data_IF_422003002322
#
_entry.id   IF_422003002322
#
_cell.length_a   1.000
_cell.length_b   1.000
_cell.length_c   1.000
_cell.angle_alpha   90.00
_cell.angle_beta   90.00
_cell.angle_gamma   90.00
#
_symmetry.space_group_name_H-M   'P 1'
#
loop_
_entity.id
_entity.type
_entity.pdbx_description
1 polymer ?
#
# COMPACT_ATOMS: atom_id res chain seq x y z
N UNK A 1 -6.89 -2.35 40.29
CA UNK A 1 -6.61 -3.84 39.85
C UNK A 1 -6.06 -3.69 38.40
N UNK A 2 -5.01 -4.00 37.97
CA UNK A 2 -4.08 -3.83 36.86
C UNK A 2 -4.33 -5.04 35.88
N UNK A 3 -5.65 -4.88 34.97
CA UNK A 3 -5.72 -6.29 33.99
C UNK A 3 -4.47 -6.81 33.49
N UNK A 4 -4.01 -7.87 33.81
CA UNK A 4 -3.20 -8.48 33.22
C UNK A 4 -3.63 -8.67 31.29
N UNK A 5 -3.23 -7.79 30.75
CA UNK A 5 -3.21 -7.56 29.30
C UNK A 5 -2.38 -9.19 28.74
N UNK A 6 -3.10 -10.01 28.51
CA UNK A 6 -2.73 -11.07 27.64
C UNK A 6 -1.94 -10.66 26.56
N UNK A 7 -0.68 -11.13 26.26
CA UNK A 7 -0.05 -10.80 25.27
C UNK A 7 -0.64 -11.27 23.88
N UNK A 8 -0.96 -10.91 22.87
CA UNK A 8 -1.68 -11.22 22.08
C UNK A 8 -0.90 -11.82 21.83
N UNK A 9 -0.74 -13.38 21.24
CA UNK A 9 0.33 -14.37 20.34
C UNK A 9 0.30 -14.22 19.15
N UNK A 10 1.71 -13.52 18.88
CA UNK A 10 2.23 -13.06 17.64
C UNK A 10 1.47 -14.27 16.50
N UNK A 11 1.17 -13.92 15.26
CA UNK A 11 0.63 -14.37 14.08
C UNK A 11 1.75 -14.97 13.29
N UNK A 12 1.65 -16.36 13.41
CA UNK A 12 2.24 -17.24 12.22
C UNK A 12 2.62 -17.15 10.75
N UNK A 13 3.01 -16.03 10.65
CA UNK A 13 3.91 -15.96 9.13
C UNK A 13 4.33 -16.71 8.87
N UNK A 14 4.52 -17.35 7.64
CA UNK A 14 5.45 -18.26 7.04
C UNK A 14 6.38 -17.59 6.36
N UNK A 15 7.73 -17.81 6.81
CA UNK A 15 9.01 -16.99 5.90
C UNK A 15 9.28 -17.80 4.18
N UNK A 16 9.20 -16.81 3.63
CA UNK A 16 9.45 -17.22 1.76
C UNK A 16 10.86 -16.64 1.65
N UNK A 17 11.61 -17.05 0.44
CA UNK A 17 12.78 -17.25 -0.11
C UNK A 17 13.12 -15.74 -0.38
N UNK A 18 11.71 -15.01 -0.87
CA UNK A 18 12.07 -13.54 -1.74
C UNK A 18 10.54 -13.01 -2.19
N UNK A 19 10.57 -11.76 -1.75
CA UNK A 19 9.21 -11.21 -2.66
C UNK A 19 9.78 -9.86 -3.29
N UNK A 20 9.24 -9.90 -5.12
CA UNK A 20 9.37 -8.75 -5.99
C UNK A 20 8.20 -7.94 -5.79
N UNK A 21 8.21 -6.45 -5.15
CA UNK A 21 7.83 -5.55 -5.11
C UNK A 21 7.11 -4.84 -6.64
N UNK A 22 6.56 -4.59 -7.41
CA UNK A 22 6.38 -3.42 -8.69
C UNK A 22 5.68 -2.57 -8.28
N UNK A 23 6.24 -1.42 -9.44
CA UNK A 23 5.32 -0.46 -8.89
C UNK A 23 4.64 0.10 -9.93
N UNK A 24 3.10 -0.23 -9.56
CA UNK A 24 1.72 -0.58 -10.73
C UNK A 24 1.83 0.76 -10.93
N UNK A 25 1.09 2.07 -9.97
CA UNK A 25 0.89 3.00 -9.95
C UNK A 25 1.41 3.88 -9.06
N UNK A 26 2.07 4.85 -9.46
CA UNK A 26 2.10 5.96 -8.55
C UNK A 26 1.82 7.53 -9.36
N UNK A 27 2.58 8.64 -8.71
CA UNK A 27 2.24 9.58 -8.44
C UNK A 27 3.65 10.15 -9.85
N UNK A 28 4.58 9.39 -9.85
CA UNK A 28 6.04 9.81 -10.65
C UNK A 28 6.40 8.57 -11.68
N UNK A 29 6.65 8.68 -12.46
CA UNK A 29 7.22 8.24 -14.18
C UNK A 29 8.86 8.92 -14.38
N UNK A 30 10.08 8.09 -14.57
CA UNK A 30 11.20 8.26 -15.22
C UNK A 30 11.46 6.41 -15.60
N UNK A 31 11.24 7.16 -16.95
CA UNK A 31 12.43 5.93 -17.69
C UNK A 31 13.85 5.98 -17.88
N UNK A 32 13.97 7.19 -17.55
CA UNK A 32 15.83 7.33 -17.60
C UNK A 32 16.74 6.82 -16.79
N UNK A 33 15.76 6.34 -15.55
CA UNK A 33 16.65 5.76 -14.14
C UNK A 33 17.54 4.36 -14.26
N UNK A 34 18.62 4.47 -13.66
CA UNK A 34 19.38 3.17 -13.78
C UNK A 34 19.12 2.20 -12.88
N UNK A 35 19.12 1.17 -12.51
CA UNK A 35 19.05 0.18 -11.77
C UNK A 35 20.24 -0.02 -10.98
N UNK A 36 19.92 -0.75 -9.85
CA UNK A 36 20.85 -0.54 -8.67
C UNK A 36 20.87 -1.56 -8.13
N UNK A 37 21.29 -2.48 -7.07
CA UNK A 37 21.28 -3.53 -6.35
C UNK A 37 19.89 -4.24 -6.01
N UNK A 38 19.62 -4.89 -6.24
CA UNK A 38 18.02 -5.25 -6.68
C UNK A 38 17.29 -4.41 -6.24
N UNK A 39 17.00 -3.46 -7.51
CA UNK A 39 16.31 -2.28 -7.49
C UNK A 39 16.28 -2.26 -9.42
N UNK A 40 15.28 -3.15 -9.95
CA UNK A 40 15.35 -3.00 -11.67
C UNK A 40 14.27 -1.92 -11.89
N UNK A 41 14.82 -0.83 -13.04
CA UNK A 41 13.42 0.53 -13.37
C UNK A 41 12.95 0.12 -14.82
N UNK A 42 11.85 0.08 -15.12
CA UNK A 42 11.57 -0.14 -16.36
C UNK A 42 12.07 1.01 -17.82
N UNK A 43 12.87 -0.04 -18.15
CA UNK A 43 13.46 1.08 -19.30
C UNK A 43 12.60 1.19 -20.53
N UNK A 44 12.90 2.47 -21.01
CA UNK A 44 12.18 2.43 -22.20
C UNK A 44 13.04 2.02 -23.60
N UNK A 45 12.38 1.19 -25.02
CA UNK A 45 13.06 1.10 -25.94
C UNK A 45 13.14 1.69 -27.05
N UNK A 46 11.58 2.46 -27.07
CA UNK A 46 11.34 3.15 -28.02
C UNK A 46 10.07 4.07 -27.50
N UNK A 47 10.15 5.49 -27.94
CA UNK A 47 9.48 6.46 -27.63
C UNK A 47 7.97 6.46 -28.94
N UNK A 48 8.56 6.44 -29.69
CA UNK A 48 7.50 6.06 -31.28
C UNK A 48 6.26 5.49 -31.33
N UNK A 49 6.24 4.34 -31.34
CA UNK A 49 4.95 3.78 -31.78
C UNK A 49 4.69 2.14 -30.62
N UNK A 50 5.24 2.47 -29.54
CA UNK A 50 4.95 1.77 -28.16
C UNK A 50 4.18 2.65 -27.12
N UNK A 51 3.22 2.03 -26.16
CA UNK A 51 2.39 2.44 -25.48
C UNK A 51 3.93 2.64 -24.37
N UNK A 52 3.60 3.94 -22.77
CA UNK A 52 4.56 4.19 -22.41
C UNK A 52 3.66 3.56 -21.05
N UNK A 53 4.69 3.63 -19.56
CA UNK A 53 3.95 3.89 -18.66
C UNK A 53 3.35 5.62 -18.15
N UNK A 54 2.67 5.42 -17.57
CA UNK A 54 1.88 6.74 -17.01
C UNK A 54 1.89 6.29 -15.31
N UNK A 55 1.82 7.91 -15.05
CA UNK A 55 2.01 8.07 -13.62
C UNK A 55 0.25 8.87 -13.37
N UNK A 56 -0.09 8.63 -12.66
CA UNK A 56 -1.40 9.57 -11.80
C UNK A 56 -1.14 9.71 -10.18
N UNK A 57 -2.36 10.22 -9.76
CA UNK A 57 -2.63 10.14 -8.94
C UNK A 57 -2.81 9.32 -7.64
N UNK A 58 -2.14 8.19 -6.83
CA UNK A 58 -2.89 6.82 -6.82
C UNK A 58 -1.84 5.90 -6.37
N UNK A 59 -2.18 4.90 -6.00
CA UNK A 59 -1.31 3.63 -5.41
C UNK A 59 -1.60 2.57 -6.08
N UNK A 60 -1.20 1.54 -6.92
CA UNK A 60 -0.97 0.37 -7.31
C UNK A 60 0.40 -0.30 -6.96
N UNK A 61 0.23 -1.55 -6.28
CA UNK A 61 1.64 -2.51 -6.36
C UNK A 61 1.33 -4.18 -6.26
N UNK A 62 2.47 -4.23 -7.45
CA UNK A 62 2.18 -5.81 -7.54
C UNK A 62 3.44 -6.64 -6.56
N UNK A 63 2.99 -7.56 -5.51
CA UNK A 63 3.48 -8.16 -4.84
C UNK A 63 3.74 -9.43 -5.08
N UNK A 64 4.93 -10.10 -5.56
CA UNK A 64 5.23 -11.29 -6.45
C UNK A 64 6.07 -12.07 -4.78
N UNK A 65 5.52 -13.03 -4.20
CA UNK A 65 6.15 -13.59 -3.22
C UNK A 65 6.37 -15.16 -4.31
N UNK A 66 7.62 -15.38 -3.41
CA UNK A 66 8.87 -16.43 -3.72
C UNK A 66 8.93 -17.22 -2.97
N UNK A 67 8.35 -18.33 -2.80
CA UNK A 67 8.81 -19.85 -2.49
C UNK A 67 9.05 -20.99 -3.36
N UNK A 68 10.19 -21.72 -3.15
CA UNK A 68 10.99 -22.83 -4.05
C UNK A 68 10.87 -22.31 -5.26
N UNK A 69 9.84 -22.44 -6.04
CA UNK A 69 9.72 -22.66 -8.01
C UNK A 69 8.61 -21.98 -8.16
N UNK A 70 7.82 -21.56 -6.67
CA UNK A 70 6.93 -20.75 -6.84
C UNK A 70 6.49 -19.57 -6.85
N UNK A 71 5.82 -18.86 -7.79
CA UNK A 71 5.89 -17.62 -7.47
C UNK A 71 4.09 -17.57 -7.66
N UNK A 72 3.83 -16.34 -6.60
CA UNK A 72 2.38 -16.22 -6.53
C UNK A 72 2.48 -14.80 -6.32
N UNK A 73 1.66 -14.25 -7.39
CA UNK A 73 1.42 -12.39 -7.15
C UNK A 73 0.05 -11.95 -6.73
N UNK A 74 0.07 -10.95 -5.89
CA UNK A 74 -0.75 -10.44 -5.36
C UNK A 74 -0.20 -9.00 -5.75
N UNK A 75 -2.01 -8.25 -6.37
CA UNK A 75 -2.04 -6.81 -6.59
C UNK A 75 -2.33 -6.34 -5.42
N UNK A 76 -1.94 -5.35 -4.80
CA UNK A 76 -2.39 -4.66 -3.80
C UNK A 76 -2.10 -3.16 -4.17
N UNK A 77 -3.82 -2.65 -3.79
CA UNK A 77 -4.67 -1.65 -4.95
C UNK A 77 -5.06 -1.16 -5.72
N UNK A 78 -5.44 -0.28 -6.76
CA UNK A 78 -5.57 -0.37 -8.15
C UNK A 78 -5.65 0.68 -8.63
N UNK A 79 -5.23 1.82 -7.94
CA UNK A 79 -5.14 3.07 -8.49
C UNK A 79 -5.96 3.66 -8.46
N UNK A 80 -6.29 4.98 -9.61
CA UNK A 80 -7.31 5.77 -9.43
C UNK A 80 -8.17 5.57 -10.67
N UNK A 81 -7.21 5.37 -11.94
CA UNK A 81 -8.20 5.36 -13.38
C UNK A 81 -8.06 4.05 -14.22
N UNK A 82 -9.73 3.61 -14.70
CA UNK A 82 -9.36 2.32 -15.30
C UNK A 82 -7.90 2.31 -16.41
N UNK A 83 -7.94 3.13 -16.96
CA UNK A 83 -7.10 3.27 -18.08
C UNK A 83 -5.52 3.25 -17.94
N UNK A 84 -4.98 4.28 -16.39
CA UNK A 84 -3.81 4.02 -15.81
C UNK A 84 -3.09 2.81 -15.48
N UNK A 85 -3.81 1.98 -14.99
CA UNK A 85 -4.20 0.90 -14.46
C UNK A 85 -3.92 0.08 -15.37
N UNK A 86 -5.14 -0.18 -16.71
CA UNK A 86 -4.93 -1.23 -16.98
C UNK A 86 -3.69 -1.34 -18.26
N UNK A 87 -3.59 0.36 -19.03
CA UNK A 87 -2.22 0.20 -19.38
C UNK A 87 -0.56 0.19 -19.24
N UNK A 88 -0.69 0.25 -17.85
CA UNK A 88 0.58 -0.06 -17.00
C UNK A 88 0.98 -1.86 -16.77
N UNK A 89 -0.98 -2.46 -16.64
CA UNK A 89 -0.14 -3.66 -16.55
C UNK A 89 0.04 -4.32 -17.73
N UNK A 90 -0.46 -3.64 -19.11
CA UNK A 90 -0.14 -4.21 -20.65
C UNK A 90 1.34 -3.49 -20.62
N UNK A 91 1.94 -2.63 -20.23
CA UNK A 91 3.13 -2.12 -20.60
C UNK A 91 4.45 -3.07 -20.14
N UNK A 92 3.59 -3.30 -18.80
CA UNK A 92 4.77 -4.39 -17.55
C UNK A 92 5.02 -5.80 -17.95
N UNK A 93 3.90 -6.40 -18.46
CA UNK A 93 3.52 -7.56 -18.96
C UNK A 93 3.01 -8.26 -17.95
N UNK A 94 1.93 -7.62 -16.86
CA UNK A 94 1.77 -8.76 -15.42
C UNK A 94 0.68 -9.78 -16.49
N UNK A 95 1.48 -11.08 -15.86
CA UNK A 95 0.80 -12.41 -15.61
C UNK A 95 -0.47 -11.89 -15.06
N UNK A 96 -1.61 -11.48 -15.33
CA UNK A 96 -2.89 -11.13 -14.49
C UNK A 96 -3.58 -12.28 -14.35
N UNK A 97 -3.34 -13.22 -15.39
CA UNK A 97 -4.23 -14.82 -15.19
C UNK A 97 -3.55 -15.68 -14.25
N UNK A 98 -2.33 -15.11 -13.40
CA UNK A 98 -1.63 -15.96 -11.99
C UNK A 98 -1.92 -15.21 -11.00
N UNK A 99 -2.38 -14.18 -11.11
CA UNK A 99 -3.21 -13.33 -9.81
C UNK A 99 -3.37 -14.19 -8.69
N UNK A 100 -3.38 -14.10 -7.69
CA UNK A 100 -3.68 -15.50 -6.63
C UNK A 100 -4.70 -14.27 -5.35
N UNK A 101 -4.72 -13.10 -4.95
CA UNK A 101 -5.49 -12.02 -4.52
C UNK A 101 -5.37 -10.73 -4.96
N UNK A 102 -6.57 -9.96 -4.39
CA UNK A 102 -6.68 -8.28 -4.42
C UNK A 102 -6.50 -8.24 -2.96
N UNK A 103 -5.96 -7.31 -2.47
CA UNK A 103 -5.84 -6.56 -1.48
C UNK A 103 -5.95 -4.82 -1.56
N UNK A 104 -7.24 -4.43 -0.89
CA UNK A 104 -7.25 -2.87 -1.18
C UNK A 104 -7.17 -2.56 0.15
N UNK A 105 -5.91 -1.47 0.25
CA UNK A 105 -5.39 -0.69 1.57
C UNK A 105 -6.59 0.02 2.69
N UNK A 106 -7.74 0.91 2.11
CA UNK A 106 -8.36 1.26 2.68
C UNK A 106 -9.60 1.83 0.84
N UNK A 107 -10.41 2.83 1.29
CA UNK A 107 -11.41 2.99 0.33
C UNK A 107 -11.75 4.28 -0.21
N UNK A 108 -10.10 5.05 0.14
CA UNK A 108 -9.91 6.50 -1.24
C UNK A 108 -9.50 5.55 -2.85
N UNK A 109 -10.80 6.53 -3.39
CA UNK A 109 -10.88 5.91 -4.61
C UNK A 109 -9.78 5.93 -5.64
N UNK A 110 -8.75 6.94 -4.99
CA UNK A 110 -6.65 6.95 -6.18
C UNK A 110 -6.67 5.24 -5.26
N UNK A 111 -6.93 4.81 -4.47
CA UNK A 111 -6.31 2.99 -4.55
C UNK A 111 -7.23 1.84 -4.99
N UNK A 112 -8.76 2.04 -5.23
CA UNK A 112 -9.52 0.87 -5.86
C UNK A 112 -9.83 1.48 -7.43
N UNK A 113 -10.55 2.63 -8.00
CA UNK A 113 -10.61 3.67 -8.97
C UNK A 113 -10.46 2.41 -9.77
N UNK A 114 -9.18 2.16 -10.07
CA UNK A 114 -8.52 1.52 -11.55
C UNK A 114 -8.69 0.18 -11.82
N UNK A 115 -9.78 -0.71 -11.11
CA UNK A 115 -9.83 -1.84 -10.69
C UNK A 115 -10.82 -2.43 -12.15
N UNK A 116 -11.67 -1.34 -12.44
CA UNK A 116 -12.30 -2.20 -13.82
C UNK A 116 -11.09 -2.41 -14.46
N UNK A 117 -9.94 -1.44 -14.83
CA UNK A 117 -9.27 -1.62 -15.91
C UNK A 117 -8.33 -3.19 -15.94
N UNK A 118 -8.36 -3.44 -14.95
CA UNK A 118 -7.91 -4.97 -14.56
C UNK A 118 -8.89 -6.43 -15.14
N UNK A 119 -10.36 -5.54 -14.70
CA UNK A 119 -11.35 -6.88 -14.94
C UNK A 119 -11.75 -6.45 -16.98
N UNK A 120 -11.38 -5.77 -17.32
CA UNK A 120 -11.31 -5.92 -18.94
C UNK A 120 -10.64 -6.38 -19.19
N UNK A 121 -9.26 -7.10 -19.00
CA UNK A 121 -8.25 -7.66 -18.96
C UNK A 121 -7.91 -9.19 -18.92
N UNK A 122 -8.95 -9.63 -17.49
CA UNK A 122 -8.55 -10.78 -17.24
C UNK A 122 -10.12 -11.40 -17.39
N UNK A 123 -10.21 -12.55 -17.64
CA UNK A 123 -12.10 -13.08 -18.09
C UNK A 123 -12.31 -12.99 -16.46
N UNK A 124 -13.29 -13.47 -16.48
CA UNK A 124 -14.08 -13.39 -14.98
C UNK A 124 -13.27 -14.68 -14.41
N UNK A 125 -13.31 -14.95 -13.46
CA UNK A 125 -12.67 -15.47 -12.44
C UNK A 125 -12.78 -16.08 -11.03
N UNK A 126 -13.17 -16.67 -10.13
CA UNK A 126 -13.02 -16.58 -8.57
C UNK A 126 -11.54 -16.38 -8.33
N UNK A 127 -11.16 -14.54 -7.49
CA UNK A 127 -10.19 -14.35 -7.38
C UNK A 127 -10.88 -13.67 -5.76
N UNK A 128 -9.95 -14.42 -4.80
CA UNK A 128 -9.95 -13.45 -3.88
C UNK A 128 -9.75 -12.02 -3.39
N UNK A 129 -10.48 -10.95 -2.67
CA UNK A 129 -10.41 -9.80 -2.73
C UNK A 129 -10.78 -9.34 -1.23
N UNK A 130 -9.32 -9.14 -0.37
CA UNK A 130 -9.60 -8.59 1.15
C UNK A 130 -9.52 -7.13 1.10
N UNK A 131 -10.61 -6.40 2.03
CA UNK A 131 -11.35 -5.43 1.90
C UNK A 131 -11.80 -5.00 3.72
N UNK A 132 -11.59 -4.20 4.02
CA UNK A 132 -11.64 -4.09 5.43
C UNK A 132 -13.27 -3.05 5.40
N UNK A 133 -14.47 -3.70 6.20
CA UNK A 133 -15.25 -3.46 5.76
C UNK A 133 -15.92 -1.82 5.77
N UNK A 134 -15.00 -1.03 7.18
CA UNK A 134 -14.86 0.54 6.50
C UNK A 134 -15.02 0.90 5.19
N UNK A 135 -14.47 0.26 4.77
CA UNK A 135 -14.03 0.55 3.43
C UNK A 135 -14.86 1.09 1.96
N UNK A 136 -16.14 0.60 2.44
CA UNK A 136 -17.45 0.67 1.78
C UNK A 136 -18.42 2.27 2.00
N UNK A 137 -17.55 3.25 2.96
CA UNK A 137 -18.41 3.99 3.49
C UNK A 137 -18.38 5.85 2.33
N UNK A 138 -18.95 6.15 2.05
CA UNK A 138 -18.37 7.44 1.51
C UNK A 138 -17.63 8.55 2.07
N UNK A 139 -17.18 9.35 1.35
CA UNK A 139 -15.88 9.61 2.56
C UNK A 139 -16.26 11.78 1.65
N UNK A 140 -15.10 12.17 2.44
CA UNK A 140 -14.79 13.31 2.08
C UNK A 140 -13.83 13.98 2.85
N UNK A 141 -13.22 14.87 2.26
CA UNK A 141 -11.71 15.92 2.65
C UNK A 141 -12.67 17.74 2.92
N UNK A 142 -12.61 17.81 3.92
CA UNK A 142 -13.23 19.57 4.13
C UNK A 142 -11.96 20.32 4.32
N UNK A 143 -12.11 21.18 3.64
CA UNK A 143 -10.37 22.46 3.04
C UNK A 143 -10.61 23.11 4.08
N UNK A 144 -9.93 23.92 4.86
CA UNK A 144 -10.02 25.39 5.60
C UNK A 144 -10.41 26.63 4.56
N UNK A 145 -10.90 26.24 3.55
CA UNK A 145 -11.41 27.30 2.38
C UNK A 145 -12.84 27.11 2.48
N UNK A 146 -13.48 25.91 3.16
CA UNK A 146 -14.95 25.27 2.81
C UNK A 146 -14.96 24.58 1.58
N UNK A 147 -14.32 23.94 0.64
CA UNK A 147 -13.72 23.49 -0.20
C UNK A 147 -14.12 21.58 0.10
N UNK A 148 -14.90 20.84 -0.64
CA UNK A 148 -14.86 19.43 -0.28
C UNK A 148 -14.14 18.60 -1.66
N UNK A 149 -13.35 17.29 -1.31
CA UNK A 149 -13.47 16.79 -2.08
C UNK A 149 -13.98 15.36 -1.94
N UNK A 150 -14.68 14.68 -2.53
CA UNK A 150 -15.47 13.90 -2.73
C UNK A 150 -14.42 12.37 -2.92
N UNK A 151 -14.78 11.59 -1.92
CA UNK A 151 -13.88 10.67 -2.21
C UNK A 151 -15.08 9.02 -2.38
N UNK A 152 -15.71 8.94 -3.22
CA UNK A 152 -16.54 7.25 -3.48
C UNK A 152 -15.67 6.50 -3.20
N UNK A 153 -16.67 5.47 -2.49
CA UNK A 153 -15.99 4.26 -2.15
C UNK A 153 -16.18 3.24 -3.37
N UNK A 154 -15.30 2.18 -3.06
CA UNK A 154 -15.55 1.01 -4.17
C UNK A 154 -17.46 0.45 -3.68
N UNK A 155 -18.03 0.11 -4.71
CA UNK A 155 -18.98 -0.76 -4.99
C UNK A 155 -19.06 -2.67 -4.95
N UNK A 156 -19.56 -2.88 -3.82
CA UNK A 156 -19.21 -4.65 -3.39
C UNK A 156 -19.48 -4.86 -4.80
N UNK A 157 -21.37 -4.80 -4.90
CA UNK A 157 -21.90 -5.43 -6.31
C UNK A 157 -21.31 -5.49 -7.71
N UNK A 158 -20.37 -4.45 -8.09
CA UNK A 158 -19.19 -4.26 -8.95
C UNK A 158 -18.27 -5.41 -8.97
N UNK A 159 -17.69 -5.07 -8.16
CA UNK A 159 -16.82 -6.55 -7.59
C UNK A 159 -16.85 -7.77 -7.82
N UNK A 160 -18.02 -7.85 -6.68
CA UNK A 160 -18.93 -9.21 -7.01
C UNK A 160 -19.12 -9.97 -8.29
N UNK A 161 -19.77 -8.79 -9.07
CA UNK A 161 -19.92 -9.19 -10.84
C UNK A 161 -18.79 -9.38 -11.60
N UNK A 162 -18.02 -9.29 -11.04
CA UNK A 162 -16.67 -9.50 -11.57
C UNK A 162 -15.72 -10.56 -11.40
N UNK A 163 -16.51 -11.44 -10.46
CA UNK A 163 -15.84 -13.20 -10.13
C UNK A 163 -15.23 -12.45 -8.59
N UNK A 164 -15.45 -11.54 -7.91
CA UNK A 164 -14.14 -11.23 -7.17
C UNK A 164 -15.03 -12.01 -5.58
N UNK A 165 -14.34 -12.85 -4.86
CA UNK A 165 -14.76 -13.65 -3.43
C UNK A 165 -14.35 -12.45 -2.36
N UNK A 166 -15.01 -11.51 -1.85
CA UNK A 166 -15.17 -10.30 -1.21
C UNK A 166 -14.85 -10.70 0.02
N UNK A 167 -13.85 -11.10 0.88
CA UNK A 167 -13.30 -11.33 2.33
C UNK A 167 -13.06 -9.69 3.07
N UNK A 168 -14.42 -9.65 3.71
CA UNK A 168 -14.06 -8.50 5.10
C UNK A 168 -14.03 -8.76 6.26
N UNK A 169 -13.05 -8.17 6.52
CA UNK A 169 -12.23 -8.53 7.96
C UNK A 169 -11.40 -7.49 8.34
N UNK A 170 -11.78 -7.23 9.60
CA UNK A 170 -11.60 -6.05 10.66
C UNK A 170 -9.75 -6.87 10.99
N UNK A 171 -9.62 -7.18 11.38
CA UNK A 171 -8.37 -7.92 11.88
C UNK A 171 -7.26 -8.45 11.16
N UNK A 172 -6.20 -8.52 11.18
CA UNK A 172 -5.40 -9.31 10.59
C UNK A 172 -5.84 -10.84 9.73
N UNK A 173 -5.86 -10.82 8.22
CA UNK A 173 -5.75 -11.79 7.54
C UNK A 173 -4.73 -12.67 6.94
N UNK A 174 -4.59 -13.75 6.65
CA UNK A 174 -3.26 -14.61 6.12
C UNK A 174 -3.95 -15.02 4.67
N UNK A 175 -2.83 -15.07 3.77
CA UNK A 175 -2.98 -15.44 2.45
C UNK A 175 -2.28 -16.62 2.11
N UNK A 176 -2.42 -16.83 1.36
CA UNK A 176 -1.25 -17.87 0.09
C UNK A 176 -0.31 -18.96 1.29
N UNK A 177 -1.28 -19.19 1.99
CA UNK A 177 -0.95 -20.63 3.39
C UNK A 177 -0.26 -19.95 4.04
N UNK A 178 -0.51 -18.54 4.68
CA UNK A 178 0.39 -18.32 5.69
C UNK A 178 1.45 -17.33 5.01
N UNK A 179 1.86 -16.79 4.05
CA UNK A 179 3.12 -16.29 3.39
C UNK A 179 2.94 -14.68 3.44
N UNK A 180 1.28 -14.51 3.50
CA UNK A 180 1.36 -13.22 2.90
C UNK A 180 0.14 -12.43 4.23
N UNK A 181 0.55 -12.00 5.10
CA UNK A 181 -0.08 -11.38 6.14
C UNK A 181 -0.94 -9.85 5.43
N UNK A 182 -2.30 -9.82 5.98
CA UNK A 182 -2.97 -8.59 5.41
C UNK A 182 -3.29 -8.04 7.11
N UNK A 183 -2.81 -6.54 7.58
CA UNK A 183 -2.78 -6.75 9.12
C UNK A 183 -4.21 -6.17 9.45
N UNK A 184 -5.04 -5.90 8.77
CA UNK A 184 -6.65 -5.31 9.30
C UNK A 184 -5.90 -3.62 10.39
N UNK A 185 -6.79 -3.27 10.98
CA UNK A 185 -6.94 -2.21 11.78
C UNK A 185 -5.42 -1.87 12.35
N UNK A 186 -4.87 -0.50 12.28
CA UNK A 186 -3.26 -0.66 12.64
C UNK A 186 -3.70 0.31 14.27
N UNK A 187 -3.03 -0.25 15.03
CA UNK A 187 -3.06 -0.06 16.44
C UNK A 187 -1.83 1.40 16.49
N UNK A 188 -2.86 2.37 16.90
CA UNK A 188 -1.99 3.99 17.28
C UNK A 188 -1.42 4.11 18.73
N UNK A 189 0.44 4.24 18.43
CA UNK A 189 0.87 3.92 19.70
C UNK A 189 1.80 5.19 19.44
N UNK A 190 1.53 5.95 18.37
CA UNK A 190 2.65 7.34 18.53
C UNK A 190 1.77 8.35 19.21
N UNK A 191 2.46 9.75 19.71
CA UNK A 191 1.70 10.45 19.91
C UNK A 191 1.66 11.60 19.19
N UNK A 192 1.42 11.53 17.56
CA UNK A 192 2.11 12.48 16.68
C UNK A 192 1.04 11.93 15.42
N UNK A 193 1.14 10.77 15.45
CA UNK A 193 0.21 10.57 13.95
C UNK A 193 -1.25 10.46 14.52
N UNK A 194 -1.79 11.40 14.55
CA UNK A 194 -3.14 11.92 14.93
C UNK A 194 -4.28 11.70 14.20
N UNK A 195 -4.24 11.07 12.81
CA UNK A 195 -4.87 10.76 11.46
C UNK A 195 -5.50 12.28 11.12
N UNK A 196 -6.77 12.36 10.24
CA UNK A 196 -6.75 13.41 9.57
C UNK A 196 -8.32 14.08 9.70
N UNK A 197 -7.74 15.24 10.62
CA UNK A 197 -8.73 15.88 11.39
C UNK A 197 -9.89 16.35 10.33
N UNK A 198 -9.63 16.46 9.30
CA UNK A 198 -10.78 17.09 8.10
C UNK A 198 -11.27 16.03 7.11
N UNK A 199 -10.95 14.98 7.51
CA UNK A 199 -11.52 13.92 6.99
C UNK A 199 -13.13 13.62 7.68
N UNK A 200 -14.26 13.27 6.69
CA UNK A 200 -15.12 13.04 6.95
C UNK A 200 -15.52 11.62 6.59
N UNK A 201 -16.61 10.52 7.21
CA UNK A 201 -17.34 9.64 6.40
C UNK A 201 -19.09 9.67 6.41
N UNK A 202 -19.76 8.94 6.00
CA UNK A 202 -20.98 8.95 5.89
C UNK A 202 -21.64 7.96 6.33
N UNK A 203 -22.64 8.84 7.27
CA UNK A 203 -23.40 7.67 8.42
C UNK A 203 -25.01 7.36 8.12
N UNK A 204 -25.93 6.91 8.76
CA UNK A 204 -27.31 7.50 8.93
C UNK A 204 -27.75 8.23 8.85
N UNK A 205 -26.88 8.96 9.91
CA UNK A 205 -27.15 10.52 10.37
C UNK A 205 -26.62 11.59 9.74
N UNK A 206 -26.24 11.55 8.69
CA UNK A 206 -25.28 12.15 7.45
C UNK A 206 -23.67 12.35 7.43
N UNK A 207 -22.91 13.35 7.09
CA UNK A 207 -21.58 13.20 7.56
C UNK A 207 -21.15 13.57 9.38
N UNK A 208 -20.12 12.57 9.15
CA UNK A 208 -19.73 12.66 10.98
C UNK A 208 -17.91 12.69 10.47
N UNK A 209 -17.47 13.16 11.87
CA UNK A 209 -15.59 13.12 11.44
C UNK A 209 -15.18 11.62 11.40
N UNK A 210 -14.34 11.32 10.68
CA UNK A 210 -13.81 10.00 10.01
C UNK A 210 -12.11 10.72 10.63
N UNK A 211 -11.55 10.79 11.49
CA UNK A 211 -9.68 11.20 11.32
C UNK A 211 -9.07 10.05 11.15
N UNK A 212 -10.06 8.94 11.85
CA UNK A 212 -8.90 7.54 12.01
C UNK A 212 -8.92 6.93 10.64
N UNK A 213 -9.69 7.29 10.14
CA UNK A 213 -9.82 6.07 8.19
C UNK A 213 -8.85 4.39 9.17
N UNK A 214 -10.25 3.89 10.05
CA UNK A 214 -9.64 2.98 10.15
C UNK A 214 -9.69 1.63 9.29
N UNK A 215 -9.57 1.63 8.31
CA UNK A 215 -9.83 0.70 7.34
C UNK A 215 -8.64 0.43 6.57
N UNK A 216 -7.49 1.64 7.01
CA UNK A 216 -6.31 1.62 6.56
C UNK A 216 -5.68 0.04 7.16
N UNK A 217 -5.01 -0.72 6.27
CA UNK A 217 -4.28 -1.60 6.29
C UNK A 217 -2.86 -2.05 5.34
N UNK A 218 -2.54 -3.36 5.55
CA UNK A 218 -1.03 -3.34 5.01
C UNK A 218 -0.91 -4.85 4.74
N UNK A 219 -0.13 -5.04 3.52
CA UNK A 219 0.94 -6.09 3.27
C UNK A 219 2.20 -6.57 3.88
N UNK A 220 2.38 -7.42 4.48
CA UNK A 220 3.62 -7.68 5.41
C UNK A 220 4.23 -9.15 4.93
N UNK A 221 4.91 -9.28 4.51
CA UNK A 221 5.83 -10.50 4.32
C UNK A 221 7.26 -10.91 4.95
N UNK A 222 7.37 -11.69 5.23
CA UNK A 222 8.56 -12.20 6.12
C UNK A 222 9.46 -12.81 5.52
N UNK A 223 10.72 -12.55 4.64
CA UNK A 223 11.74 -12.75 3.79
C UNK A 223 12.95 -13.19 4.94
N UNK A 224 13.21 -14.75 4.56
CA UNK A 224 14.29 -15.55 5.28
C UNK A 224 15.19 -14.94 5.21
N UNK A 225 15.66 -14.48 6.41
CA UNK A 225 17.15 -14.01 7.04
C UNK A 225 17.50 -12.37 6.20
N UNK A 226 16.39 -12.02 6.10
CA UNK A 226 16.23 -10.57 5.48
C UNK A 226 15.35 -9.35 6.28
N UNK A 227 13.92 -10.20 7.09
CA UNK A 227 12.76 -9.62 7.99
C UNK A 227 11.67 -9.60 7.33
N UNK A 228 11.11 -8.61 8.04
CA UNK A 228 9.77 -8.27 7.19
C UNK A 228 9.65 -6.91 5.97
N UNK A 229 9.21 -7.48 4.73
CA UNK A 229 9.02 -6.27 3.73
C UNK A 229 7.66 -5.62 3.81
N UNK A 230 6.87 -4.70 4.12
CA UNK A 230 5.65 -3.81 4.46
C UNK A 230 5.37 -3.44 2.99
N UNK A 231 4.35 -3.37 2.61
CA UNK A 231 3.60 -2.48 1.71
C UNK A 231 2.55 -2.05 2.03
N UNK A 232 2.39 -0.42 1.96
CA UNK A 232 1.50 0.16 2.55
C UNK A 232 0.69 1.37 0.97
N UNK A 233 -0.70 1.28 1.17
CA UNK A 233 -1.35 2.48 0.47
C UNK A 233 -0.99 3.62 0.69
N UNK A 234 -1.36 4.02 1.79
CA UNK A 234 -1.30 5.60 2.26
C UNK A 234 -0.91 6.01 3.53
N UNK A 235 -0.82 4.34 4.46
CA UNK A 235 -0.26 4.88 6.05
C UNK A 235 -1.04 5.42 6.96
N UNK A 236 -2.46 6.04 6.65
CA UNK A 236 -3.50 6.92 7.38
C UNK A 236 -3.39 6.57 8.74
N UNK A 237 -3.23 5.24 9.20
CA UNK A 237 -2.77 5.10 10.51
C UNK A 237 -1.66 5.76 11.17
N UNK A 238 -0.97 6.38 10.21
CA UNK A 238 0.81 6.16 10.45
C UNK A 238 1.62 5.84 10.38
N UNK A 239 2.39 5.84 9.84
CA UNK A 239 3.50 5.27 9.09
C UNK A 239 4.64 4.58 9.89
N UNK A 240 4.89 4.91 11.09
CA UNK A 240 5.23 4.41 12.63
C UNK A 240 4.48 3.68 12.96
N UNK A 241 3.10 4.23 13.25
CA UNK A 241 2.27 2.90 13.46
C UNK A 241 1.92 1.56 12.60
N UNK A 242 2.34 1.79 11.58
CA UNK A 242 1.71 0.53 10.76
C UNK A 242 3.49 -0.13 10.93
N UNK A 243 4.36 0.10 10.98
CA UNK A 243 5.62 -0.33 11.88
C UNK A 243 5.79 -1.04 12.67
N UNK A 244 5.35 -0.40 13.55
CA UNK A 244 4.97 -0.74 14.71
C UNK A 244 3.95 -2.05 14.82
N UNK A 245 2.90 -1.63 14.38
CA UNK A 245 2.10 -2.88 14.08
C UNK A 245 2.43 -4.36 13.37
N UNK A 246 3.42 -4.31 12.38
CA UNK A 246 3.70 -5.48 11.82
C UNK A 246 4.91 -6.17 12.71
N UNK A 247 5.61 -5.30 13.42
CA UNK A 247 6.27 -5.78 14.22
C UNK A 247 5.45 -6.69 15.40
N UNK A 248 4.56 -5.96 16.18
CA UNK A 248 3.70 -6.80 16.92
C UNK A 248 2.93 -7.87 16.31
N UNK A 249 2.67 -7.86 15.21
CA UNK A 249 1.66 -9.14 14.75
C UNK A 249 2.54 -10.21 14.65
N UNK A 250 3.38 -9.80 14.28
CA UNK A 250 4.91 -10.94 13.54
C UNK A 250 5.85 -11.33 14.80
N UNK A 251 6.12 -10.59 15.61
CA UNK A 251 7.17 -10.69 16.68
C UNK A 251 8.42 -10.38 15.55
N UNK A 252 8.65 -10.06 14.38
CA UNK A 252 10.00 -9.89 13.57
C UNK A 252 10.35 -8.58 14.00
N UNK A 253 11.44 -8.12 14.51
CA UNK A 253 11.59 -6.78 14.39
C UNK A 253 12.68 -6.05 13.19
N UNK A 254 13.10 -7.00 12.09
CA UNK A 254 13.99 -6.48 11.15
C UNK A 254 13.02 -6.49 10.24
N UNK A 255 13.32 -4.92 9.47
CA UNK A 255 12.61 -4.50 8.70
C UNK A 255 13.41 -4.26 7.58
N UNK A 256 13.48 -5.49 6.67
CA UNK A 256 13.87 -5.38 5.06
C UNK A 256 13.67 -4.27 4.36
N UNK A 257 12.40 -4.06 4.07
CA UNK A 257 11.72 -3.02 3.63
C UNK A 257 10.33 -2.65 3.99
N UNK A 258 10.11 -0.91 3.48
CA UNK A 258 8.89 -0.43 3.91
C UNK A 258 8.61 0.65 2.32
N UNK A 259 7.17 -0.02 1.95
CA UNK A 259 6.99 0.62 0.18
C UNK A 259 5.98 1.45 0.47
N UNK A 260 5.53 2.31 -0.21
CA UNK A 260 4.51 2.86 -0.35
C UNK A 260 3.96 4.36 0.39
N UNK A 261 3.14 4.95 0.67
CA UNK A 261 2.32 6.18 0.54
C UNK A 261 2.38 6.53 2.35
N UNK A 262 3.29 7.68 2.86
CA UNK A 262 3.25 7.71 4.33
C UNK A 262 2.16 8.78 4.54
N UNK A 263 1.44 9.72 3.82
CA UNK A 263 0.64 10.56 3.92
C UNK A 263 1.37 11.76 4.83
N UNK A 264 2.14 12.32 4.52
CA UNK A 264 3.13 13.49 4.80
C UNK A 264 3.41 14.52 3.98
N UNK A 265 2.34 14.60 2.75
CA UNK A 265 1.74 15.72 2.03
C UNK A 265 0.94 16.74 2.84
N UNK A 266 1.14 18.40 2.56
CA UNK A 266 0.33 18.99 2.98
C UNK A 266 0.46 19.20 4.49
N UNK A 267 0.20 20.87 4.60
CA UNK A 267 0.04 21.69 5.82
C UNK A 267 -0.06 20.68 7.51
N UNK A 268 -0.94 19.98 6.79
CA UNK A 268 -1.69 19.30 8.44
C UNK A 268 -0.34 18.20 8.84
N UNK A 269 -0.13 17.29 7.71
CA UNK A 269 1.25 16.46 8.05
C UNK A 269 2.69 16.31 7.86
N UNK A 270 2.98 17.63 7.46
CA UNK A 270 4.64 18.30 7.36
C UNK A 270 5.03 18.38 8.50
N UNK A 271 4.24 18.58 9.53
CA UNK A 271 5.28 18.88 10.95
C UNK A 271 5.39 17.61 11.47
N UNK A 272 4.72 16.41 11.45
CA UNK A 272 5.61 14.90 11.51
C UNK A 272 6.38 14.27 10.50
N UNK A 273 6.83 15.11 9.80
CA UNK A 273 7.88 14.44 8.71
C UNK A 273 9.59 14.28 10.11
N UNK A 274 9.68 15.35 10.52
CA UNK A 274 10.62 15.03 11.31
C UNK A 274 10.75 13.64 12.14
N UNK A 275 9.73 13.65 12.81
CA UNK A 275 9.37 12.76 14.08
C UNK A 275 9.17 11.07 13.36
N UNK A 276 8.09 11.51 12.10
CA UNK A 276 8.70 9.86 11.33
C UNK A 276 10.04 9.63 10.68
N UNK A 277 10.68 10.22 10.21
CA UNK A 277 11.90 10.48 9.78
C UNK A 277 13.00 9.68 10.88
N UNK A 278 13.02 9.85 12.08
CA UNK A 278 13.75 10.03 13.49
C UNK A 278 13.61 8.25 13.79
N UNK A 279 12.16 7.97 13.95
CA UNK A 279 11.63 6.89 14.35
C UNK A 279 12.25 5.29 13.15
N UNK A 280 12.10 5.85 11.64
CA UNK A 280 12.59 5.11 10.85
C UNK A 280 13.96 4.61 10.59
N UNK A 281 15.30 5.52 10.85
CA UNK A 281 16.29 6.02 11.14
C UNK A 281 16.56 4.85 12.47
N UNK A 282 15.45 5.30 13.43
CA UNK A 282 16.10 4.24 14.80
C UNK A 282 15.49 2.84 14.49
N UNK A 283 14.35 2.16 14.21
CA UNK A 283 14.11 1.24 13.35
C UNK A 283 14.93 0.55 11.88
N UNK A 284 15.75 1.49 11.84
CA UNK A 284 16.82 0.64 10.87
C UNK A 284 16.39 -0.08 9.94
N UNK A 285 15.46 0.78 9.03
CA UNK A 285 15.04 0.22 7.91
C UNK A 285 15.85 -0.06 7.04
N UNK A 286 15.28 -1.28 5.96
CA UNK A 286 16.84 -1.42 5.27
C UNK A 286 16.75 -0.91 3.85
N UNK A 287 15.69 -0.73 3.55
CA UNK A 287 15.27 0.04 2.22
C UNK A 287 14.04 0.98 2.21
N UNK A 288 13.91 1.67 2.10
CA UNK A 288 12.38 2.76 1.87
C UNK A 288 12.23 3.41 0.82
N UNK A 289 10.51 3.21 0.36
CA UNK A 289 10.60 3.67 -0.97
C UNK A 289 9.23 4.27 -0.63
N UNK A 290 9.49 5.69 -0.58
CA UNK A 290 8.20 6.57 -0.65
C UNK A 290 7.91 7.21 -1.76
N UNK A 291 6.29 6.51 -1.75
CA UNK A 291 5.82 6.59 -3.06
C UNK A 291 4.40 7.58 -2.86
N UNK A 292 3.75 7.80 -3.82
CA UNK A 292 2.86 8.33 -3.60
C UNK A 292 2.14 9.67 -2.76
N UNK A 293 1.49 9.40 -1.51
CA UNK A 293 0.71 10.91 -0.95
C UNK A 293 2.15 11.12 0.29
N UNK A 294 3.21 10.28 -0.36
CA UNK A 294 4.42 10.45 1.27
C UNK A 294 4.80 12.10 0.96
N UNK A 295 4.97 12.58 -0.29
CA UNK A 295 4.75 13.96 -1.07
C UNK A 295 6.43 14.35 -0.84
N UNK A 296 6.84 15.03 -1.72
CA UNK A 296 8.02 15.73 -2.48
C UNK A 296 9.13 15.94 -1.22
N UNK A 297 8.17 16.78 -0.27
CA UNK A 297 8.83 17.33 1.01
C UNK A 297 9.76 16.31 1.53
N UNK A 298 8.76 15.50 2.17
CA UNK A 298 9.02 14.28 2.96
C UNK A 298 10.06 12.93 2.29
N UNK A 299 10.26 13.20 1.26
CA UNK A 299 10.56 12.01 -0.08
C UNK A 299 12.13 12.48 0.17
N UNK A 300 12.10 14.49 0.02
CA UNK A 300 13.63 14.98 -0.03
C UNK A 300 14.41 14.72 1.54
N UNK A 301 13.83 14.87 2.74
CA UNK A 301 13.91 14.97 3.55
C UNK A 301 14.54 13.44 4.25
N UNK A 302 13.63 12.10 3.64
CA UNK A 302 14.01 10.89 3.49
C UNK A 302 14.98 10.40 3.26
N UNK A 303 15.76 10.69 1.56
CA UNK A 303 16.73 10.73 1.13
C UNK A 303 17.96 11.52 1.54
N UNK A 304 17.83 12.30 2.20
CA UNK A 304 18.89 12.91 3.09
C UNK A 304 19.17 12.27 3.98
N UNK A 305 17.96 12.10 5.41
CA UNK A 305 18.49 11.15 6.44
C UNK A 305 18.88 9.69 6.13
N UNK A 306 18.59 8.67 4.93
CA UNK A 306 18.98 7.40 4.66
C UNK A 306 19.28 7.08 3.64
N UNK A 307 20.39 7.80 3.03
CA UNK A 307 21.14 7.62 1.48
C UNK A 307 21.12 6.44 1.49
N UNK A 308 21.22 5.46 2.21
CA UNK A 308 21.70 4.13 1.40
C UNK A 308 20.65 3.11 1.71
N UNK A 309 19.80 3.62 2.58
CA UNK A 309 18.37 2.50 2.35
C UNK A 309 17.25 3.34 1.10
N UNK A 310 17.71 4.38 1.03
CA UNK A 310 16.56 5.23 -0.04
C UNK A 310 16.71 5.00 -1.67
N UNK A 311 15.35 4.20 -1.75
CA UNK A 311 15.03 4.41 -3.27
C UNK A 311 14.22 5.33 -3.78
N UNK A 312 14.42 5.84 -4.97
CA UNK A 312 13.34 6.95 -5.68
C UNK A 312 12.28 5.87 -6.42
N UNK A 313 10.79 5.81 -5.84
CA UNK A 313 9.78 4.82 -6.59
C UNK A 313 9.72 5.73 -8.48
N UNK A 314 9.27 4.96 -8.64
CA UNK A 314 8.62 5.59 -10.09
C UNK A 314 7.83 3.69 -10.75
N UNK A 315 7.08 4.58 -11.59
CA UNK A 315 6.27 3.10 -11.99
C UNK A 315 6.95 2.43 -12.95
N UNK A 316 7.16 1.36 -12.53
CA UNK A 316 7.67 0.07 -13.35
C UNK A 316 9.03 -0.11 -12.52
N UNK A 317 9.32 0.09 -11.33
CA UNK A 317 10.23 -0.05 -10.50
C UNK A 317 10.31 -1.04 -10.15
N UNK A 318 11.05 -2.15 -9.96
CA UNK A 318 10.46 -3.67 -9.06
C UNK A 318 11.82 -3.64 -8.00
N UNK A 319 11.39 -3.74 -6.56
CA UNK A 319 12.52 -3.95 -5.79
C UNK A 319 12.44 -5.49 -5.09
N UNK A 320 13.41 -6.19 -5.35
CA UNK A 320 13.68 -7.53 -4.48
C UNK A 320 14.23 -7.56 -2.89
N UNK A 321 13.70 -8.52 -2.35
CA UNK A 321 14.30 -8.83 -1.27
C UNK A 321 14.41 -10.61 -1.38
#
# INVERSE_FOLDING_TARGET
>A
MLGSGLAREAVKLEAVDGVDVTIVIDNFVDVLMADTEGVRRYLAHDFGDRDQLVAEHGFSALVTVRSGHERSPVLYDGGLTPTALGRNLDVLDVPIEDLRAIVISHGHADHHGGLEGLFRRSPRRTLPLVIHPEAWRERKVVFSTGAELRLPPPTRGDLEAEGLEVIEERRHTLLLDGRVLVSGEVERTTEFEKGFPTHHARSDGGWEPDPMISDDQNVIINVKGKGLVIVSGCSHAGAVNVLRNAERLTGVRRIAGFIGGFHLTGGIFEPIIGPTVDAFVAANVGRILPAHCTGWKAVHVLAQAMPDAFVQPAVGTVVSF
#
